data_IF_084108959023
#
_entry.id   IF_084108959023
#
_cell.length_a   1.000
_cell.length_b   1.000
_cell.length_c   1.000
_cell.angle_alpha   90.00
_cell.angle_beta   90.00
_cell.angle_gamma   90.00
#
_symmetry.space_group_name_H-M   'P 1'
#
loop_
_entity.id
_entity.type
_entity.pdbx_description
1 polymer ?
#
# COMPACT_ATOMS: atom_id res chain seq x y z
N UNK A 1 -22.28 16.95 59.68
CA UNK A 1 -21.22 16.48 58.70
C UNK A 1 -22.12 15.61 57.25
N UNK A 2 -21.42 15.48 56.27
CA UNK A 2 -21.00 15.15 55.23
C UNK A 2 -21.90 13.47 54.91
N UNK A 3 -22.17 12.89 53.53
CA UNK A 3 -22.11 13.29 52.27
C UNK A 3 -23.81 12.84 51.98
N UNK A 4 -23.57 12.99 50.87
CA UNK A 4 -24.20 12.49 49.69
C UNK A 4 -23.96 11.41 49.29
N UNK A 5 -25.17 10.04 48.73
CA UNK A 5 -24.57 9.61 47.21
C UNK A 5 -25.04 8.25 47.13
N UNK A 6 -25.88 7.50 46.82
CA UNK A 6 -26.00 6.63 46.09
C UNK A 6 -27.33 6.38 44.70
N UNK A 7 -26.88 7.24 43.65
CA UNK A 7 -26.70 6.25 42.40
C UNK A 7 -28.48 6.11 41.66
N UNK A 8 -28.88 7.06 41.04
CA UNK A 8 -29.62 6.63 39.89
C UNK A 8 -29.36 5.95 38.84
N UNK A 9 -29.52 4.87 38.51
CA UNK A 9 -29.79 3.82 37.80
C UNK A 9 -30.60 3.84 36.87
N UNK A 10 -31.07 5.09 35.66
CA UNK A 10 -31.82 5.32 34.51
C UNK A 10 -30.74 5.21 33.36
N UNK A 11 -31.06 3.88 33.03
CA UNK A 11 -30.13 3.26 31.43
C UNK A 11 -31.35 3.98 30.23
N UNK A 12 -30.42 5.12 30.51
CA UNK A 12 -31.61 5.79 29.43
C UNK A 12 -30.85 5.90 28.00
N UNK A 13 -31.37 4.96 27.01
CA UNK A 13 -30.90 5.26 25.23
C UNK A 13 -30.30 6.37 24.85
N UNK A 14 -29.15 5.86 25.06
CA UNK A 14 -28.08 6.84 24.16
C UNK A 14 -28.01 6.70 22.38
N UNK A 15 -29.19 6.89 22.22
CA UNK A 15 -29.29 7.44 20.90
C UNK A 15 -27.94 7.22 19.71
N UNK A 16 -27.97 6.03 18.95
CA UNK A 16 -26.96 6.10 17.82
C UNK A 16 -27.86 6.79 16.66
N UNK A 17 -27.21 8.51 16.72
CA UNK A 17 -27.67 9.42 15.91
C UNK A 17 -27.39 9.43 14.89
N UNK A 18 -27.86 8.82 14.18
CA UNK A 18 -27.23 8.73 12.25
C UNK A 18 -27.77 9.89 11.68
N UNK A 19 -27.14 10.96 11.22
CA UNK A 19 -27.12 12.13 10.26
C UNK A 19 -27.99 11.98 9.26
N UNK A 20 -28.86 12.39 8.52
CA UNK A 20 -29.49 11.66 7.54
C UNK A 20 -28.76 12.16 6.20
N UNK A 21 -28.11 11.92 6.18
CA UNK A 21 -27.18 12.19 4.66
C UNK A 21 -26.11 11.32 5.02
N UNK A 22 -25.89 10.23 5.90
CA UNK A 22 -25.07 8.96 5.33
C UNK A 22 -23.93 9.04 5.17
N UNK A 23 -23.01 10.27 5.27
CA UNK A 23 -21.59 10.68 5.01
C UNK A 23 -21.09 10.28 6.44
N UNK A 24 -20.42 9.45 6.70
CA UNK A 24 -19.32 8.89 8.07
C UNK A 24 -18.30 9.59 7.70
N UNK A 25 -17.91 10.76 8.22
CA UNK A 25 -16.87 11.60 8.63
C UNK A 25 -15.67 10.91 9.10
N UNK A 26 -14.65 10.57 8.34
CA UNK A 26 -13.90 9.71 8.33
C UNK A 26 -13.10 10.32 8.93
N UNK A 27 -13.08 10.58 10.37
CA UNK A 27 -11.40 10.95 10.84
C UNK A 27 -10.17 10.58 10.16
N UNK A 28 -9.75 11.49 8.99
CA UNK A 28 -8.44 10.95 8.65
C UNK A 28 -7.65 10.80 9.59
N UNK A 29 -7.32 9.23 9.94
CA UNK A 29 -6.34 8.84 10.76
C UNK A 29 -4.93 9.13 10.20
N UNK A 30 -4.19 9.71 10.23
CA UNK A 30 -2.87 9.85 9.78
C UNK A 30 -2.74 8.71 10.25
N UNK A 31 -2.52 7.67 8.81
CA UNK A 31 -1.47 6.77 8.52
C UNK A 31 0.49 6.68 9.09
N UNK A 32 0.56 6.16 9.99
CA UNK A 32 1.96 6.08 10.48
C UNK A 32 2.82 5.47 9.30
N UNK A 33 2.82 5.75 7.70
CA UNK A 33 3.45 5.76 7.25
C UNK A 33 4.76 6.72 6.59
N UNK A 34 5.60 6.75 7.30
CA UNK A 34 6.24 7.72 7.46
C UNK A 34 7.37 7.38 6.11
N UNK A 35 6.50 6.92 5.03
CA UNK A 35 7.00 7.47 3.69
C UNK A 35 8.24 8.87 3.68
N UNK A 36 9.49 8.68 3.14
CA UNK A 36 10.40 9.63 2.84
C UNK A 36 9.45 10.78 1.96
N UNK A 37 8.09 10.57 1.28
CA UNK A 37 7.58 11.34 0.67
C UNK A 37 6.65 12.55 1.26
N UNK A 38 6.84 12.21 2.33
CA UNK A 38 5.08 13.12 2.64
C UNK A 38 6.70 14.57 2.92
N UNK A 39 6.93 15.64 2.55
CA UNK A 39 7.80 16.67 3.17
C UNK A 39 6.79 17.35 4.09
N UNK A 40 5.68 17.53 4.20
CA UNK A 40 4.83 17.77 5.57
C UNK A 40 4.76 17.37 6.65
N UNK A 41 4.60 16.00 6.49
CA UNK A 41 4.74 15.19 7.99
C UNK A 41 6.43 15.10 8.43
N UNK A 42 7.34 15.05 7.64
CA UNK A 42 8.63 15.09 8.10
C UNK A 42 9.42 16.12 8.80
N UNK A 43 8.28 17.60 8.27
CA UNK A 43 8.48 18.74 9.36
C UNK A 43 7.88 18.65 10.52
N UNK A 44 6.87 18.03 10.40
CA UNK A 44 5.53 17.66 11.82
C UNK A 44 4.49 19.17 10.96
N UNK A 45 3.94 19.26 10.37
CA UNK A 45 3.05 20.65 9.94
C UNK A 45 2.14 19.93 9.16
N UNK A 46 1.16 20.08 8.89
CA UNK A 46 0.07 19.79 8.21
C UNK A 46 0.01 20.71 6.77
N UNK A 47 -0.52 20.31 5.75
CA UNK A 47 -0.51 20.78 4.61
C UNK A 47 -1.35 22.09 3.92
N UNK A 48 -2.35 22.78 5.33
CA UNK A 48 -2.59 24.25 5.35
C UNK A 48 -2.13 25.03 6.10
N UNK A 49 -0.40 24.51 6.78
CA UNK A 49 0.41 25.44 7.41
C UNK A 49 0.87 26.60 6.41
N UNK A 50 0.88 27.75 7.25
CA UNK A 50 1.39 28.89 6.54
C UNK A 50 3.23 28.58 6.38
N UNK A 51 3.71 29.59 5.61
CA UNK A 51 4.84 29.62 5.34
C UNK A 51 5.70 29.75 6.44
N UNK A 52 5.50 30.51 7.20
CA UNK A 52 5.99 31.43 8.97
C UNK A 52 6.29 29.79 9.74
N UNK A 53 4.57 28.61 9.87
CA UNK A 53 5.00 27.82 10.41
C UNK A 53 6.14 26.66 9.93
N UNK A 54 5.60 26.74 8.65
CA UNK A 54 7.10 25.64 8.17
C UNK A 54 8.62 26.15 8.09
N UNK A 55 8.43 27.62 8.20
CA UNK A 55 9.88 27.70 9.17
C UNK A 55 10.15 27.82 10.11
N UNK A 56 9.40 27.73 10.93
CA UNK A 56 9.70 28.01 12.38
C UNK A 56 9.43 25.85 12.83
N UNK A 57 9.14 25.32 12.46
CA UNK A 57 8.53 23.51 12.14
C UNK A 57 10.68 23.27 11.96
N UNK A 58 11.02 24.03 10.34
CA UNK A 58 12.38 23.57 10.24
C UNK A 58 13.26 23.60 11.23
N UNK A 59 13.42 24.84 11.58
CA UNK A 59 14.06 25.48 12.70
C UNK A 59 14.62 24.49 13.89
N UNK A 60 13.51 24.12 14.52
CA UNK A 60 13.24 23.23 15.60
C UNK A 60 13.23 21.91 14.96
N UNK A 61 13.14 21.38 14.06
CA UNK A 61 13.45 20.01 13.94
C UNK A 61 15.24 19.67 13.54
N UNK A 62 16.09 20.86 12.41
CA UNK A 62 17.48 20.59 12.52
C UNK A 62 17.80 21.12 13.85
N UNK A 63 17.06 21.88 14.94
CA UNK A 63 18.04 22.07 16.09
C UNK A 63 18.20 20.75 16.81
N UNK A 64 17.25 19.81 16.47
CA UNK A 64 17.33 18.63 16.96
C UNK A 64 17.95 17.20 16.35
N UNK A 65 18.22 17.50 15.10
CA UNK A 65 18.96 16.31 14.19
C UNK A 65 20.37 17.16 13.93
N UNK A 66 20.76 18.19 14.20
CA UNK A 66 22.05 18.31 14.17
C UNK A 66 23.07 17.17 14.66
N UNK A 67 24.08 16.90 13.70
CA UNK A 67 24.95 15.94 14.09
C UNK A 67 25.75 16.25 15.29
N UNK A 68 26.03 17.27 16.08
CA UNK A 68 26.49 17.75 16.84
C UNK A 68 25.78 17.49 18.30
N UNK A 69 24.72 17.46 18.14
CA UNK A 69 23.73 17.08 19.49
C UNK A 69 23.13 15.52 19.55
N UNK A 70 23.39 14.57 19.13
CA UNK A 70 23.19 13.37 18.71
C UNK A 70 24.29 12.33 19.24
N UNK A 71 24.02 11.36 19.59
CA UNK A 71 24.82 10.31 19.87
C UNK A 71 25.66 9.82 18.75
N UNK A 72 27.20 9.69 18.98
CA UNK A 72 28.37 9.35 17.98
C UNK A 72 27.48 8.07 16.76
N UNK A 73 26.73 7.15 17.61
CA UNK A 73 26.67 6.19 16.97
C UNK A 73 25.11 7.01 15.73
N UNK A 74 24.41 7.42 16.02
CA UNK A 74 23.28 8.52 14.98
C UNK A 74 23.86 9.20 14.29
N UNK A 75 25.26 9.63 14.19
CA UNK A 75 25.58 10.55 13.79
C UNK A 75 25.12 10.65 12.10
N UNK A 76 25.47 9.60 11.62
CA UNK A 76 25.24 9.23 10.03
C UNK A 76 23.47 9.42 9.70
N UNK A 77 22.98 8.90 10.52
CA UNK A 77 21.19 8.70 10.73
C UNK A 77 20.79 10.49 10.55
N UNK A 78 21.30 11.15 11.67
CA UNK A 78 20.81 12.70 11.39
C UNK A 78 21.56 13.73 10.58
N UNK A 79 22.77 12.92 10.17
CA UNK A 79 23.24 13.70 8.95
C UNK A 79 22.36 13.47 7.43
N UNK A 80 21.61 12.20 7.25
CA UNK A 80 20.65 11.97 6.29
C UNK A 80 19.36 12.45 6.38
N UNK A 81 18.86 13.00 7.77
CA UNK A 81 17.42 13.43 8.51
C UNK A 81 17.58 15.02 8.42
N UNK A 82 19.00 14.91 8.41
CA UNK A 82 19.22 16.71 8.42
C UNK A 82 18.90 17.10 6.78
N UNK A 83 19.48 16.59 5.94
CA UNK A 83 19.50 16.12 4.06
C UNK A 83 18.10 16.58 4.00
N UNK A 84 17.33 15.95 4.09
CA UNK A 84 16.08 15.11 4.49
C UNK A 84 14.98 16.58 3.87
N UNK A 85 15.14 16.95 5.71
CA UNK A 85 14.79 18.28 6.36
C UNK A 85 15.38 19.79 5.43
N UNK A 86 16.24 19.65 5.05
CA UNK A 86 16.69 20.99 3.73
C UNK A 86 16.22 20.50 2.39
N UNK A 87 15.97 19.58 2.24
CA UNK A 87 15.04 19.41 0.29
C UNK A 87 13.19 19.57 1.11
N UNK A 88 13.32 19.09 2.23
CA UNK A 88 11.48 19.40 2.66
C UNK A 88 11.28 20.90 2.51
N UNK A 89 12.39 22.01 3.54
CA UNK A 89 12.07 23.17 3.65
C UNK A 89 12.74 23.76 1.93
N UNK A 90 13.17 23.67 1.25
CA UNK A 90 13.54 24.19 0.04
C UNK A 90 12.28 23.95 -1.10
N UNK A 91 11.35 22.69 -1.43
CA UNK A 91 9.89 22.43 -1.70
C UNK A 91 9.66 23.53 -1.17
N UNK A 92 8.90 23.33 0.12
CA UNK A 92 7.70 23.81 0.95
C UNK A 92 7.83 25.67 1.03
N UNK A 93 9.32 25.98 1.42
CA UNK A 93 9.60 27.28 1.69
C UNK A 93 8.52 28.81 0.76
N UNK A 94 8.71 27.99 -0.70
CA UNK A 94 8.50 29.07 -1.81
C UNK A 94 7.05 28.57 -2.13
N UNK A 95 5.84 29.49 -2.44
CA UNK A 95 4.66 28.97 -3.09
C UNK A 95 4.90 28.29 -3.86
N UNK A 96 5.38 28.43 -5.07
CA UNK A 96 5.82 28.18 -6.59
C UNK A 96 6.16 26.75 -6.49
N UNK A 97 7.25 26.24 -5.83
CA UNK A 97 7.56 25.04 -5.43
C UNK A 97 6.99 24.42 -4.91
N UNK A 98 5.92 24.56 -3.54
CA UNK A 98 5.45 24.06 -2.95
C UNK A 98 3.48 23.61 -3.94
N UNK A 99 3.09 24.17 -4.81
CA UNK A 99 2.71 24.10 -5.23
C UNK A 99 2.79 23.05 -6.44
N UNK A 100 3.57 23.09 -7.18
CA UNK A 100 3.98 22.18 -7.96
C UNK A 100 4.25 20.76 -7.54
N UNK A 101 4.59 20.77 -6.16
CA UNK A 101 4.72 19.29 -4.88
C UNK A 101 3.39 19.22 -4.89
N UNK A 102 2.49 19.76 -4.33
CA UNK A 102 1.22 19.27 -4.02
C UNK A 102 0.46 19.19 -5.55
N UNK A 103 0.84 19.54 -6.24
CA UNK A 103 0.14 18.48 -7.95
C UNK A 103 0.55 17.38 -7.96
N UNK A 104 2.32 17.48 -8.32
CA UNK A 104 2.81 16.10 -8.20
C UNK A 104 2.65 14.84 -6.98
N UNK A 105 1.97 15.33 -5.94
CA UNK A 105 1.32 14.54 -4.97
C UNK A 105 0.70 13.93 -5.42
N UNK A 106 -0.58 15.05 -5.44
CA UNK A 106 -1.99 14.31 -5.72
C UNK A 106 -1.92 13.65 -6.81
N UNK A 107 -1.16 14.03 -8.37
CA UNK A 107 -1.26 13.01 -9.63
C UNK A 107 -0.47 11.78 -8.91
N UNK A 108 0.63 11.24 -8.49
CA UNK A 108 0.75 10.21 -7.83
C UNK A 108 -0.32 9.17 -6.76
N UNK A 109 -0.74 10.06 -6.49
CA UNK A 109 -1.97 9.20 -5.19
C UNK A 109 -2.99 9.11 -6.23
N UNK A 110 -3.07 9.77 -7.55
CA UNK A 110 -4.53 9.14 -8.46
C UNK A 110 -3.91 8.13 -9.21
N UNK A 111 -2.04 8.15 -9.35
CA UNK A 111 -1.79 6.93 -10.61
C UNK A 111 -1.72 5.56 -9.49
N UNK A 112 -2.05 5.74 -8.28
CA UNK A 112 -1.36 4.55 -7.37
C UNK A 112 -3.23 4.44 -7.05
N UNK A 113 -4.23 4.71 -6.81
CA UNK A 113 -5.72 4.41 -6.62
C UNK A 113 -5.99 3.74 -8.17
N UNK A 114 -5.65 4.68 -9.45
CA UNK A 114 -5.62 3.56 -10.49
C UNK A 114 -4.86 2.33 -10.69
N UNK A 115 -3.89 2.16 -10.50
CA UNK A 115 -3.27 1.20 -10.86
C UNK A 115 -3.50 0.11 -9.43
N UNK A 116 -4.33 0.66 -8.53
CA UNK A 116 -4.93 -0.46 -7.11
C UNK A 116 -6.13 -0.83 -8.09
N UNK A 117 -6.82 0.07 -8.65
CA UNK A 117 -7.96 -0.54 -9.29
C UNK A 117 -7.82 -1.55 -10.41
N UNK A 118 -6.39 -1.09 -11.43
CA UNK A 118 -6.49 -1.87 -12.16
C UNK A 118 -5.47 -3.04 -11.94
N UNK A 119 -4.46 -3.33 -11.16
CA UNK A 119 -4.28 -4.21 -10.78
C UNK A 119 -4.73 -5.37 -9.60
N UNK A 120 -5.80 -4.27 -9.03
CA UNK A 120 -6.83 -5.12 -8.01
C UNK A 120 -7.96 -5.90 -8.88
N UNK A 121 -7.68 -5.62 -10.57
CA UNK A 121 -8.79 -6.23 -11.25
C UNK A 121 -7.88 -7.70 -11.85
N UNK A 122 -7.00 -7.98 -11.49
CA UNK A 122 -6.31 -8.94 -11.64
C UNK A 122 -6.06 -9.94 -10.92
N UNK A 123 -7.38 -10.03 -9.91
CA UNK A 123 -7.87 -11.14 -8.94
C UNK A 123 -8.07 -12.36 -9.19
N UNK A 124 -7.43 -13.33 -9.41
CA UNK A 124 -7.85 -15.08 -10.12
C UNK A 124 -8.53 -15.44 -8.42
N UNK A 125 -9.37 -16.74 -8.95
CA UNK A 125 -10.23 -17.12 -7.95
C UNK A 125 -9.92 -17.03 -6.90
N UNK A 126 -10.98 -16.51 -5.88
CA UNK A 126 -10.46 -16.42 -4.28
C UNK A 126 -9.21 -15.22 -3.54
N UNK A 127 -9.08 -14.84 -4.49
CA UNK A 127 -8.45 -12.86 -3.72
C UNK A 127 -9.25 -11.98 -3.66
N UNK A 128 -9.62 -11.98 -2.43
CA UNK A 128 -11.50 -10.73 -2.71
C UNK A 128 -10.88 -9.06 -2.70
N UNK A 129 -11.29 -8.80 -3.87
CA UNK A 129 -11.31 -7.06 -3.90
C UNK A 129 -12.71 -6.71 -3.61
N UNK A 130 -12.78 -5.51 -2.45
CA UNK A 130 -14.14 -4.91 -1.63
C UNK A 130 -14.49 -3.90 -3.51
N UNK A 131 -15.23 -4.48 -4.36
CA UNK A 131 -16.04 -3.04 -4.84
C UNK A 131 -17.49 -3.44 -4.86
N UNK A 132 -17.90 -2.41 -3.89
CA UNK A 132 -19.75 -2.69 -3.34
C UNK A 132 -20.57 -3.01 -4.83
N UNK A 133 -19.81 -2.21 -5.61
CA UNK A 133 -20.50 -2.10 -6.96
C UNK A 133 -20.80 -2.72 -8.17
N UNK A 134 -19.21 -3.93 -7.76
CA UNK A 134 -18.75 -5.06 -8.53
C UNK A 134 -19.61 -6.41 -7.74
N UNK A 135 -20.37 -6.23 -6.73
CA UNK A 135 -21.05 -7.65 -6.00
C UNK A 135 -22.48 -6.99 -6.37
N UNK A 136 -23.03 -5.73 -6.45
CA UNK A 136 -24.03 -5.26 -6.90
C UNK A 136 -24.26 -5.87 -8.53
N UNK A 137 -23.57 -5.96 -9.38
CA UNK A 137 -23.68 -6.31 -10.50
C UNK A 137 -23.47 -8.09 -11.04
N UNK A 138 -23.22 -8.80 -9.37
CA UNK A 138 -22.89 -10.17 -9.52
C UNK A 138 -24.29 -10.73 -9.67
N UNK A 139 -24.49 -11.42 -11.03
CA UNK A 139 -25.58 -12.18 -10.65
C UNK A 139 -25.20 -13.41 -9.91
N UNK A 140 -26.39 -13.46 -9.48
CA UNK A 140 -25.90 -15.14 -8.53
C UNK A 140 -26.14 -15.99 -9.57
N UNK A 141 -24.76 -16.76 -9.36
CA UNK A 141 -24.47 -17.88 -10.65
C UNK A 141 -25.41 -19.09 -10.28
N UNK A 142 -26.59 -19.81 -11.33
CA UNK A 142 -27.20 -20.58 -11.44
C UNK A 142 -26.79 -22.10 -10.65
N UNK A 143 -27.04 -22.86 -9.86
CA UNK A 143 -26.74 -24.22 -9.38
C UNK A 143 -26.50 -24.68 -10.94
N UNK A 144 -26.89 -24.74 -11.91
CA UNK A 144 -26.21 -25.62 -13.47
C UNK A 144 -24.95 -24.75 -13.58
N UNK A 145 -24.88 -23.61 -13.67
CA UNK A 145 -23.37 -22.88 -13.79
C UNK A 145 -21.92 -22.98 -13.25
N UNK A 146 -22.96 -23.36 -11.69
CA UNK A 146 -21.77 -24.09 -10.83
C UNK A 146 -21.14 -25.23 -11.48
N UNK A 147 -21.97 -25.91 -11.56
CA UNK A 147 -21.60 -27.71 -12.22
C UNK A 147 -21.00 -27.59 -13.34
N UNK A 148 -21.29 -26.54 -14.31
CA UNK A 148 -19.76 -26.67 -15.55
C UNK A 148 -19.00 -25.92 -15.25
N UNK A 149 -19.02 -24.71 -14.31
CA UNK A 149 -17.65 -24.12 -14.03
C UNK A 149 -16.81 -25.44 -13.21
N UNK A 150 -17.38 -26.56 -12.49
CA UNK A 150 -16.18 -27.21 -11.87
C UNK A 150 -15.89 -28.36 -12.99
N UNK A 151 -16.71 -28.28 -13.99
CA UNK A 151 -16.08 -29.29 -15.31
C UNK A 151 -15.43 -28.26 -15.83
N UNK A 152 -15.20 -26.64 -15.97
CA UNK A 152 -13.90 -26.10 -16.72
C UNK A 152 -12.94 -26.06 -15.86
N UNK A 153 -13.16 -25.97 -14.53
CA UNK A 153 -12.08 -26.44 -13.32
C UNK A 153 -10.95 -27.53 -13.72
N UNK A 154 -11.98 -28.50 -13.98
CA UNK A 154 -11.40 -30.08 -14.28
C UNK A 154 -10.41 -30.03 -15.56
N UNK A 155 -10.74 -29.35 -16.11
CA UNK A 155 -9.88 -29.08 -17.44
C UNK A 155 -9.29 -28.35 -17.73
N UNK A 156 -9.04 -27.21 -16.82
CA UNK A 156 -8.03 -26.08 -17.12
C UNK A 156 -6.88 -26.99 -15.98
N UNK A 157 -7.17 -28.01 -15.12
CA UNK A 157 -5.64 -28.41 -14.45
C UNK A 157 -5.58 -29.49 -15.14
N UNK A 158 -6.11 -30.15 -16.14
CA UNK A 158 -5.66 -31.04 -16.91
C UNK A 158 -4.74 -30.80 -17.93
N UNK A 159 -5.03 -29.74 -18.47
CA UNK A 159 -4.63 -29.09 -19.72
C UNK A 159 -2.83 -28.62 -19.03
N UNK A 160 -3.35 -27.93 -17.88
CA UNK A 160 -1.57 -27.40 -17.32
C UNK A 160 -0.92 -28.76 -16.99
N UNK A 161 -1.22 -29.38 -16.18
CA UNK A 161 -0.93 -31.07 -15.74
C UNK A 161 -0.14 -31.29 -17.09
N UNK A 162 -1.09 -31.76 -18.28
CA UNK A 162 -0.84 -32.21 -19.83
C UNK A 162 0.59 -31.32 -20.50
N UNK A 163 0.55 -30.20 -20.44
CA UNK A 163 1.78 -29.25 -20.87
C UNK A 163 3.11 -29.29 -19.99
N UNK A 164 2.66 -28.89 -18.55
CA UNK A 164 3.99 -29.71 -17.68
C UNK A 164 4.52 -31.11 -17.83
N UNK A 165 3.64 -31.90 -18.41
CA UNK A 165 4.30 -33.53 -18.42
C UNK A 165 5.20 -33.49 -19.87
N UNK A 166 4.43 -32.77 -20.79
CA UNK A 166 4.82 -32.97 -21.74
C UNK A 166 6.48 -31.82 -22.13
N UNK A 167 6.29 -31.02 -21.80
CA UNK A 167 7.49 -30.36 -21.68
C UNK A 167 8.97 -30.84 -20.58
N UNK A 168 8.66 -31.51 -19.43
CA UNK A 168 9.21 -32.11 -18.99
C UNK A 168 9.86 -33.24 -19.53
N UNK A 169 8.72 -33.90 -20.05
CA UNK A 169 9.55 -35.32 -21.29
C UNK A 169 10.62 -34.53 -22.03
N UNK A 170 10.31 -33.53 -22.71
CA UNK A 170 11.07 -33.04 -24.34
C UNK A 170 12.60 -32.58 -23.22
N UNK A 171 12.13 -31.74 -22.04
CA UNK A 171 13.74 -31.39 -21.38
C UNK A 171 14.91 -32.73 -20.98
N UNK A 172 13.97 -34.05 -20.83
CA UNK A 172 14.65 -35.16 -20.21
C UNK A 172 15.45 -35.18 -21.33
N UNK A 173 14.26 -35.42 -22.61
CA UNK A 173 14.78 -35.98 -23.74
C UNK A 173 15.81 -35.19 -24.58
N UNK A 174 15.76 -34.37 -24.07
CA UNK A 174 17.23 -33.17 -24.65
C UNK A 174 18.30 -33.36 -24.13
N UNK A 175 18.43 -33.88 -22.60
CA UNK A 175 19.10 -33.96 -22.06
C UNK A 175 19.91 -35.17 -22.18
N UNK A 176 19.29 -36.41 -22.45
CA UNK A 176 19.69 -37.60 -22.68
C UNK A 176 19.89 -37.34 -23.98
N UNK A 177 19.55 -36.87 -25.09
CA UNK A 177 20.23 -36.93 -25.97
C UNK A 177 21.94 -36.08 -26.16
N UNK A 178 21.70 -34.97 -25.85
CA UNK A 178 23.08 -34.24 -25.36
C UNK A 178 24.39 -34.73 -24.52
N UNK A 179 23.27 -35.78 -23.54
CA UNK A 179 24.63 -37.00 -23.16
C UNK A 179 25.23 -37.71 -23.65
N UNK A 180 24.50 -38.71 -24.23
CA UNK A 180 24.79 -39.56 -25.48
C UNK A 180 25.89 -38.87 -26.74
N UNK A 181 25.02 -38.08 -27.55
CA UNK A 181 26.33 -37.05 -28.10
C UNK A 181 27.75 -36.63 -27.51
N UNK A 182 28.00 -36.35 -26.01
CA UNK A 182 28.90 -35.96 -25.39
C UNK A 182 29.44 -37.03 -24.90
N UNK A 183 28.83 -38.27 -25.18
CA UNK A 183 29.69 -39.51 -24.59
C UNK A 183 30.48 -40.11 -25.53
N UNK A 184 30.01 -40.07 -26.65
CA UNK A 184 29.99 -40.55 -28.49
C UNK A 184 31.62 -39.38 -28.68
N UNK A 185 31.27 -38.29 -28.64
CA UNK A 185 32.40 -37.50 -28.98
C UNK A 185 33.83 -37.99 -27.56
N UNK A 186 33.43 -38.01 -26.54
CA UNK A 186 34.22 -38.41 -25.48
C UNK A 186 35.60 -39.87 -26.09
N UNK A 187 34.47 -41.12 -27.00
CA UNK A 187 35.08 -41.79 -27.26
C UNK A 187 35.41 -42.12 -28.31
N UNK A 188 35.51 -41.28 -29.07
CA UNK A 188 36.57 -40.61 -30.48
C UNK A 188 37.45 -39.52 -30.39
N UNK A 189 37.45 -38.78 -29.45
CA UNK A 189 38.46 -37.49 -29.24
C UNK A 189 39.27 -38.00 -27.65
#
# INVERSE_FOLDING_TARGET
MATTTSSHRRQSNRTRQTDANGHRTQATTPSPDLDEENYYQLLGVRSSSSAAEITSAYRRAMKRSHPDRVHPDRRAAAEELAKLLNRAYSTLANPITRQTYDRTARAQEMQDQLMRRYVGGLGGPGIGGADPFAQALRREMSPAERADQRRADRSAMLSLLLVFVVVTAVVITLIVLWAVVSLLLSLIF
#
